data_IF_398703877191
#
_entry.id   IF_398703877191
#
_cell.length_a   1.000
_cell.length_b   1.000
_cell.length_c   1.000
_cell.angle_alpha   90.00
_cell.angle_beta   90.00
_cell.angle_gamma   90.00
#
_symmetry.space_group_name_H-M   'P 1'
#
loop_
_entity.id
_entity.type
_entity.pdbx_description
1 polymer ?
#
# COMPACT_ATOMS: atom_id res chain seq x y z
N UNK A 1 55.34 16.38 -14.09
CA UNK A 1 54.12 17.08 -14.61
C UNK A 1 52.68 16.14 -14.27
N UNK A 2 52.32 15.81 -13.49
CA UNK A 2 51.99 14.16 -13.22
C UNK A 2 50.59 14.16 -13.40
N UNK A 3 50.12 13.18 -13.69
CA UNK A 3 48.64 12.64 -13.85
C UNK A 3 47.85 12.78 -12.97
N UNK A 4 48.06 13.21 -11.62
CA UNK A 4 47.50 13.66 -10.35
C UNK A 4 46.98 14.94 -10.90
N UNK A 5 47.72 15.83 -11.52
CA UNK A 5 47.27 17.30 -11.73
C UNK A 5 46.12 17.37 -12.94
N UNK A 6 46.14 16.47 -13.53
CA UNK A 6 45.05 16.66 -14.47
C UNK A 6 43.89 15.80 -13.97
N UNK A 7 43.93 14.76 -13.06
CA UNK A 7 43.05 14.43 -11.92
C UNK A 7 42.47 14.93 -11.18
N UNK A 8 43.29 16.20 -10.80
CA UNK A 8 42.56 17.69 -9.85
C UNK A 8 41.91 18.86 -10.68
N UNK A 9 42.39 18.99 -11.58
CA UNK A 9 41.82 19.49 -12.75
C UNK A 9 40.46 19.45 -13.34
N UNK A 10 40.29 17.83 -13.38
CA UNK A 10 38.84 16.93 -13.44
C UNK A 10 37.99 17.10 -12.32
N UNK A 11 38.56 16.89 -11.05
CA UNK A 11 37.23 17.20 -9.95
C UNK A 11 37.68 18.54 -9.70
N UNK A 12 38.62 19.66 -10.20
CA UNK A 12 37.94 20.45 -9.90
C UNK A 12 36.91 21.75 -10.89
N UNK A 13 36.21 20.81 -11.35
CA UNK A 13 34.99 21.86 -12.30
C UNK A 13 33.91 20.86 -11.87
N UNK A 14 33.67 21.63 -11.38
CA UNK A 14 32.28 21.94 -10.25
C UNK A 14 31.28 22.69 -10.29
N UNK A 15 30.36 21.80 -11.08
CA UNK A 15 29.22 22.76 -11.27
C UNK A 15 28.17 22.33 -10.23
N UNK A 16 28.11 23.43 -9.26
CA UNK A 16 27.46 23.04 -8.04
C UNK A 16 27.72 21.88 -7.13
N UNK A 17 27.55 21.47 -6.20
CA UNK A 17 27.63 20.11 -5.45
C UNK A 17 27.75 18.83 -6.12
N UNK A 18 27.48 18.58 -7.71
CA UNK A 18 27.53 17.34 -8.10
C UNK A 18 28.92 17.16 -8.30
N UNK A 19 30.20 16.21 -7.87
CA UNK A 19 31.28 16.20 -7.97
C UNK A 19 30.90 14.79 -9.03
N UNK A 20 32.04 14.61 -9.91
CA UNK A 20 32.18 13.47 -10.85
C UNK A 20 32.21 12.05 -10.09
N UNK A 21 33.00 12.28 -8.62
CA UNK A 21 33.10 11.54 -7.40
C UNK A 21 31.85 10.62 -7.48
N UNK A 22 30.60 11.34 -7.43
CA UNK A 22 29.20 11.00 -6.65
C UNK A 22 28.25 10.60 -7.90
N UNK A 23 28.52 11.04 -9.04
CA UNK A 23 28.43 10.33 -10.46
C UNK A 23 28.18 8.36 -10.45
N UNK A 24 29.14 7.82 -10.57
CA UNK A 24 29.47 6.60 -10.16
C UNK A 24 28.86 5.83 -9.42
N UNK A 25 29.19 6.46 -7.86
CA UNK A 25 28.40 5.59 -7.06
C UNK A 25 26.81 5.76 -7.07
N UNK A 26 26.29 7.16 -7.56
CA UNK A 26 24.50 7.52 -7.84
C UNK A 26 24.28 6.33 -9.04
N UNK A 27 25.28 6.07 -9.75
CA UNK A 27 24.90 5.43 -11.22
C UNK A 27 24.61 3.65 -10.95
N UNK A 28 26.09 3.30 -9.81
CA UNK A 28 25.95 2.19 -8.99
C UNK A 28 24.40 1.84 -8.44
N UNK A 29 23.66 2.54 -7.61
CA UNK A 29 22.87 2.43 -6.65
C UNK A 29 21.37 2.47 -7.93
N UNK A 30 21.32 3.64 -8.55
CA UNK A 30 20.20 3.55 -9.65
C UNK A 30 20.02 2.03 -10.59
N UNK A 31 21.25 1.51 -11.01
CA UNK A 31 21.54 0.20 -11.33
C UNK A 31 20.87 -1.32 -10.45
N UNK A 32 21.57 -0.75 -8.97
CA UNK A 32 20.79 -1.81 -7.94
C UNK A 32 19.39 -1.95 -7.83
N UNK A 33 19.09 -0.32 -7.51
CA UNK A 33 17.69 -0.12 -7.68
C UNK A 33 16.56 -0.58 -8.70
N UNK A 34 17.27 -0.67 -9.93
CA UNK A 34 16.29 -1.24 -10.98
C UNK A 34 16.21 -2.43 -11.32
N UNK A 35 17.16 -3.33 -10.92
CA UNK A 35 17.18 -4.86 -10.60
C UNK A 35 16.32 -5.02 -9.01
N UNK A 36 16.29 -4.46 -8.00
CA UNK A 36 15.46 -4.63 -7.13
C UNK A 36 14.07 -4.54 -7.72
N UNK A 37 13.76 -3.11 -8.28
CA UNK A 37 12.07 -3.24 -8.77
C UNK A 37 12.16 -4.36 -9.37
N UNK A 38 12.68 -4.77 -10.79
CA UNK A 38 12.49 -5.66 -11.37
C UNK A 38 12.21 -7.44 -10.44
N UNK A 39 13.09 -7.68 -9.86
CA UNK A 39 12.53 -8.87 -8.56
C UNK A 39 11.45 -8.63 -8.14
N UNK A 40 11.15 -7.19 -7.29
CA UNK A 40 9.64 -6.88 -6.75
C UNK A 40 8.55 -6.91 -7.57
N UNK A 41 8.52 -6.32 -8.62
CA UNK A 41 7.76 -6.48 -9.83
C UNK A 41 7.42 -7.47 -10.25
N UNK A 42 8.32 -8.42 -10.61
CA UNK A 42 8.44 -10.58 -10.54
C UNK A 42 7.45 -10.94 -9.74
N UNK A 43 7.81 -10.09 -8.50
CA UNK A 43 7.34 -11.20 -7.08
C UNK A 43 5.35 -10.85 -7.28
N UNK A 44 5.38 -9.42 -7.04
CA UNK A 44 3.84 -8.90 -7.47
C UNK A 44 3.08 -9.11 -8.25
N UNK A 45 3.75 -9.21 -9.89
CA UNK A 45 2.48 -10.27 -11.15
C UNK A 45 2.54 -11.38 -10.55
N UNK A 46 3.72 -12.43 -9.66
CA UNK A 46 3.36 -13.31 -9.58
C UNK A 46 1.99 -14.06 -8.57
N UNK A 47 2.34 -13.30 -7.22
CA UNK A 47 0.96 -13.07 -6.29
C UNK A 47 -0.40 -12.87 -6.97
N UNK A 48 -0.14 -11.60 -7.93
CA UNK A 48 -1.50 -11.15 -8.87
C UNK A 48 -2.06 -12.44 -9.00
N UNK A 49 -1.69 -12.30 -10.02
CA UNK A 49 -1.95 -13.33 -11.28
C UNK A 49 -2.46 -15.53 -10.91
N UNK A 50 -1.73 -15.22 -9.85
CA UNK A 50 -1.92 -16.67 -9.09
C UNK A 50 -3.32 -16.52 -8.75
N UNK A 51 -4.38 -15.06 -8.70
CA UNK A 51 -5.54 -15.23 -8.23
C UNK A 51 -6.53 -14.87 -9.07
N UNK A 52 -7.72 -15.36 -9.26
CA UNK A 52 -8.71 -15.04 -9.88
C UNK A 52 -8.54 -13.70 -10.29
N UNK A 53 -8.60 -12.61 -10.28
CA UNK A 53 -8.77 -10.83 -10.13
C UNK A 53 -9.02 -10.86 -11.56
N UNK A 54 -9.97 -9.87 -11.36
CA UNK A 54 -10.52 -9.07 -12.73
C UNK A 54 -9.51 -8.84 -13.69
N UNK A 55 -9.33 -8.39 -14.88
CA UNK A 55 -7.95 -7.75 -15.46
C UNK A 55 -7.57 -6.09 -15.25
N UNK A 56 -8.92 -5.22 -14.90
CA UNK A 56 -8.79 -4.10 -14.53
C UNK A 56 -7.92 -3.74 -13.06
N UNK A 57 -8.84 -4.40 -11.78
CA UNK A 57 -7.52 -4.52 -10.30
C UNK A 57 -6.23 -5.32 -10.39
N UNK A 58 -5.98 -5.71 -11.66
CA UNK A 58 -4.85 -6.32 -12.03
C UNK A 58 -4.06 -5.29 -12.53
N UNK A 59 -4.48 -4.18 -13.29
CA UNK A 59 -3.83 -3.23 -14.17
C UNK A 59 -3.35 -1.96 -12.90
N UNK A 60 -4.72 -1.83 -12.22
CA UNK A 60 -4.64 -0.72 -11.27
C UNK A 60 -3.52 -1.38 -9.93
N UNK A 61 -3.41 -2.40 -9.61
CA UNK A 61 -2.64 -2.94 -8.31
C UNK A 61 -1.05 -2.93 -8.91
N UNK A 62 -0.51 -3.25 -10.39
CA UNK A 62 0.57 -3.09 -11.20
C UNK A 62 0.97 -1.95 -11.04
N UNK A 63 0.04 -0.78 -11.38
CA UNK A 63 0.50 0.56 -12.00
C UNK A 63 0.48 1.47 -10.13
N UNK A 64 0.13 0.86 -9.58
CA UNK A 64 0.34 1.26 -8.16
C UNK A 64 1.34 1.21 -7.30
N UNK A 65 2.05 -0.03 -7.41
CA UNK A 65 3.06 -0.83 -6.97
C UNK A 65 4.30 0.11 -7.64
N UNK A 66 4.38 -0.26 -9.37
CA UNK A 66 5.30 0.88 -9.84
C UNK A 66 5.70 1.96 -9.61
N UNK A 67 4.78 2.79 -9.29
CA UNK A 67 4.86 3.86 -8.97
C UNK A 67 5.04 4.33 -7.83
N UNK A 68 5.08 3.04 -6.96
CA UNK A 68 5.45 3.60 -5.27
C UNK A 68 7.26 3.27 -5.62
N UNK A 69 7.65 2.21 -6.44
CA UNK A 69 8.34 1.96 -6.40
C UNK A 69 9.73 2.81 -7.31
N UNK A 70 8.51 3.36 -7.97
CA UNK A 70 9.65 4.38 -8.64
C UNK A 70 9.82 5.90 -8.17
N UNK A 71 8.94 6.56 -7.23
CA UNK A 71 8.95 7.04 -6.06
C UNK A 71 9.96 6.69 -4.98
N UNK A 72 10.55 5.88 -4.90
CA UNK A 72 11.29 5.20 -3.73
C UNK A 72 12.87 5.77 -4.51
N UNK A 73 12.79 4.66 -5.53
CA UNK A 73 14.26 4.60 -6.71
C UNK A 73 14.49 6.33 -6.31
N UNK A 74 13.78 7.18 -7.07
CA UNK A 74 14.15 8.48 -7.21
C UNK A 74 14.28 9.49 -6.07
N UNK A 75 13.77 9.05 -4.46
CA UNK A 75 14.42 9.37 -3.68
C UNK A 75 15.86 9.25 -3.49
N UNK A 76 15.83 7.87 -3.36
CA UNK A 76 17.48 7.01 -2.87
C UNK A 76 18.26 7.96 -4.10
N UNK A 77 18.41 8.04 -5.04
CA UNK A 77 18.90 8.26 -6.21
C UNK A 77 18.96 10.09 -5.77
N UNK A 78 18.21 10.53 -5.59
CA UNK A 78 18.29 12.16 -5.63
C UNK A 78 18.94 12.17 -4.29
N UNK A 79 19.01 11.32 -3.08
CA UNK A 79 19.74 11.75 -1.84
C UNK A 79 21.76 11.21 -2.34
N UNK A 80 21.55 10.23 -3.01
CA UNK A 80 23.41 9.75 -3.74
C UNK A 80 23.95 10.92 -4.53
N UNK A 81 23.23 11.84 -5.13
CA UNK A 81 23.32 12.98 -6.22
C UNK A 81 23.13 14.37 -5.54
N UNK A 82 23.21 14.37 -4.12
CA UNK A 82 23.28 15.42 -2.80
C UNK A 82 22.22 16.67 -3.07
N UNK A 83 21.29 15.62 -3.22
CA UNK A 83 19.63 16.91 -3.76
C UNK A 83 19.50 16.14 -2.03
N UNK A 84 19.03 17.86 -1.53
CA UNK A 84 18.06 17.41 0.21
C UNK A 84 16.86 16.35 0.30
N UNK A 85 16.92 15.35 0.51
CA UNK A 85 15.41 14.66 0.04
C UNK A 85 14.30 14.49 1.21
N UNK A 86 15.14 15.67 2.36
CA UNK A 86 13.94 15.93 3.77
C UNK A 86 12.75 16.62 3.18
N UNK A 87 12.61 17.40 2.54
CA UNK A 87 11.67 18.40 1.81
C UNK A 87 10.72 17.38 1.37
N UNK A 88 10.99 16.66 0.12
CA UNK A 88 11.10 16.23 -0.51
C UNK A 88 9.92 14.52 -0.05
N UNK A 89 10.35 14.00 0.97
CA UNK A 89 10.22 13.05 2.10
C UNK A 89 9.00 13.71 2.86
N UNK A 90 9.05 14.95 3.19
CA UNK A 90 7.97 15.60 3.78
C UNK A 90 6.78 16.21 3.25
N UNK A 91 6.47 16.28 1.97
CA UNK A 91 5.73 16.77 1.03
C UNK A 91 4.91 15.45 0.59
N UNK A 92 5.77 14.43 0.30
CA UNK A 92 5.18 12.99 0.00
C UNK A 92 4.51 12.50 0.98
N UNK A 93 5.07 12.68 2.56
CA UNK A 93 4.22 12.71 3.98
C UNK A 93 3.14 12.73 4.19
N UNK A 94 2.36 14.34 3.51
CA UNK A 94 1.12 15.16 3.45
C UNK A 94 0.78 14.46 2.61
N UNK A 95 0.56 14.39 1.71
CA UNK A 95 0.00 13.22 0.34
C UNK A 95 -0.07 12.09 0.98
N UNK A 96 0.79 10.93 1.02
CA UNK A 96 0.95 9.94 1.97
C UNK A 96 -0.38 9.67 3.08
N UNK A 97 -0.55 11.20 3.69
CA UNK A 97 -1.25 10.59 4.72
C UNK A 97 -2.82 11.36 4.34
N UNK A 98 -3.15 12.21 2.92
CA UNK A 98 -3.99 12.04 2.57
C UNK A 98 -5.08 10.70 1.85
N UNK A 99 -3.81 10.21 0.72
CA UNK A 99 -4.22 8.74 0.21
C UNK A 99 -4.30 7.81 1.82
N UNK A 100 -4.14 8.25 2.82
CA UNK A 100 -4.30 6.75 3.92
C UNK A 100 -5.99 7.16 4.70
N UNK A 101 -6.11 8.48 4.59
CA UNK A 101 -7.38 9.04 5.52
C UNK A 101 -8.01 8.61 4.01
N UNK A 102 -8.21 8.73 2.86
CA UNK A 102 -8.89 8.42 1.74
C UNK A 102 -9.46 7.09 1.87
N UNK A 103 -8.62 5.66 1.98
CA UNK A 103 -8.98 4.57 2.11
C UNK A 103 -8.92 3.87 3.73
N UNK A 104 -8.98 4.91 4.41
CA UNK A 104 -8.97 4.41 6.18
C UNK A 104 -10.59 3.18 6.55
N UNK A 105 -11.38 3.43 5.73
CA UNK A 105 -12.92 3.04 6.21
C UNK A 105 -12.71 1.98 5.53
N UNK A 106 -12.11 1.55 4.11
CA UNK A 106 -11.72 0.18 3.48
C UNK A 106 -10.87 -0.72 4.87
N UNK A 107 -9.93 0.20 4.90
CA UNK A 107 -9.17 -0.33 5.63
C UNK A 107 -9.71 -0.76 7.43
N UNK A 108 -10.65 -0.33 7.79
CA UNK A 108 -10.99 -0.53 9.25
C UNK A 108 -12.21 -1.29 8.77
N UNK A 109 -12.63 -1.79 7.94
CA UNK A 109 -14.03 -2.62 7.45
C UNK A 109 -13.24 -3.96 6.66
N UNK A 110 -11.37 -4.35 6.20
CA UNK A 110 -11.01 -5.54 6.33
C UNK A 110 -10.50 -5.49 7.40
N UNK A 111 -10.25 -5.14 8.77
CA UNK A 111 -9.49 -5.44 9.85
C UNK A 111 -11.20 -5.44 10.69
N UNK A 112 -12.17 -4.86 10.53
CA UNK A 112 -13.60 -5.35 10.86
C UNK A 112 -13.82 -7.30 11.24
N UNK A 113 -13.75 -7.04 9.57
CA UNK A 113 -13.84 -8.68 9.32
C UNK A 113 -12.87 -9.48 10.15
N UNK A 114 -11.88 -9.48 9.88
CA UNK A 114 -10.84 -10.50 10.53
C UNK A 114 -11.17 -10.44 11.97
N UNK A 115 -11.19 -9.32 12.25
CA UNK A 115 -11.83 -9.88 14.40
C UNK A 115 -12.71 -9.97 14.26
N UNK A 116 -14.22 -10.16 13.86
CA UNK A 116 -15.23 -11.08 13.60
C UNK A 116 -14.88 -12.32 13.47
N UNK A 117 -14.07 -12.65 12.42
CA UNK A 117 -14.12 -14.07 12.16
C UNK A 117 -13.20 -14.87 13.27
N UNK A 118 -11.85 -13.96 14.08
CA UNK A 118 -11.46 -14.60 14.97
C UNK A 118 -11.66 -14.30 16.38
N UNK A 119 -12.75 -13.15 16.71
CA UNK A 119 -13.12 -13.30 18.06
C UNK A 119 -14.75 -13.90 18.31
N UNK A 120 -14.79 -14.04 16.86
CA UNK A 120 -16.12 -15.30 16.80
C UNK A 120 -17.49 -14.36 17.72
N UNK A 121 -17.90 -13.41 17.39
CA UNK A 121 -19.16 -13.02 18.62
C UNK A 121 -20.86 -13.60 17.95
N UNK A 122 -20.44 -14.63 16.67
CA UNK A 122 -21.94 -14.79 15.84
C UNK A 122 -21.17 -15.78 14.42
N UNK A 123 -21.79 -16.57 14.19
CA UNK A 123 -21.29 -17.23 13.20
C UNK A 123 -22.27 -17.37 11.35
N UNK A 124 -22.28 -17.78 10.44
CA UNK A 124 -23.05 -18.06 9.71
C UNK A 124 -24.71 -19.06 10.19
N UNK A 125 -25.00 -18.53 9.77
CA UNK A 125 -26.92 -18.72 10.71
C UNK A 125 -27.49 -18.28 11.67
N UNK A 126 -26.20 -17.77 12.23
CA UNK A 126 -26.89 -16.66 13.66
C UNK A 126 -28.23 -16.27 13.49
N UNK A 127 -28.98 -15.92 14.02
CA UNK A 127 -29.90 -14.60 13.91
C UNK A 127 -29.40 -13.65 14.96
N UNK A 128 -29.02 -12.48 14.36
CA UNK A 128 -28.15 -11.33 15.30
C UNK A 128 -29.02 -9.63 14.98
N UNK A 129 -28.22 -9.11 15.62
CA UNK A 129 -28.61 -7.27 15.52
C UNK A 129 -27.03 -7.22 15.87
N UNK A 130 -26.45 -6.44 14.79
CA UNK A 130 -25.51 -5.99 14.13
C UNK A 130 -25.44 -4.46 13.50
N UNK A 131 -24.64 -3.61 13.69
CA UNK A 131 -24.91 -2.29 12.82
C UNK A 131 -26.23 -1.37 12.92
N UNK A 132 -27.10 -2.00 14.14
CA UNK A 132 -28.51 -1.13 14.13
C UNK A 132 -29.65 -2.01 13.14
N UNK A 133 -29.10 -3.05 12.74
CA UNK A 133 -30.10 -4.25 11.91
C UNK A 133 -30.07 -5.75 12.31
N UNK A 134 -31.48 -5.92 12.95
CA UNK A 134 -31.33 -7.39 12.81
C UNK A 134 -31.73 -8.42 11.61
N UNK A 135 -31.09 -9.58 11.86
CA UNK A 135 -30.86 -10.76 10.67
C UNK A 135 -30.06 -11.79 10.83
N UNK A 136 -30.32 -12.95 10.12
CA UNK A 136 -29.79 -13.85 10.08
C UNK A 136 -28.55 -13.46 8.99
N UNK A 137 -27.50 -14.16 9.51
CA UNK A 137 -26.18 -14.40 9.27
C UNK A 137 -25.57 -15.09 7.88
N UNK A 138 -25.95 -14.61 6.62
CA UNK A 138 -25.77 -15.47 5.41
C UNK A 138 -24.36 -15.35 5.20
N UNK A 139 -23.61 -14.89 5.01
CA UNK A 139 -21.94 -14.37 4.89
C UNK A 139 -21.59 -13.38 5.30
N UNK A 140 -20.66 -14.05 5.94
CA UNK A 140 -19.29 -12.72 6.61
C UNK A 140 -17.93 -12.95 5.64
N UNK A 141 -18.00 -11.49 4.71
CA UNK A 141 -17.03 -11.67 3.61
C UNK A 141 -16.22 -10.51 4.55
N UNK A 142 -14.78 -10.13 3.71
CA UNK A 142 -13.71 -9.58 3.86
C UNK A 142 -13.92 -8.04 4.50
N UNK A 143 -14.64 -7.22 3.49
CA UNK A 143 -15.16 -6.30 3.89
C UNK A 143 -16.71 -6.01 4.72
N UNK A 144 -17.55 -6.90 4.07
CA UNK A 144 -19.03 -6.83 3.74
C UNK A 144 -19.58 -8.04 5.06
N UNK A 145 -20.48 -8.08 6.07
CA UNK A 145 -21.15 -9.09 6.23
C UNK A 145 -22.59 -9.10 5.78
N UNK A 146 -23.04 -9.86 5.10
CA UNK A 146 -24.45 -9.81 4.87
C UNK A 146 -25.45 -10.41 5.45
N UNK A 147 -26.41 -9.73 5.96
CA UNK A 147 -27.72 -10.61 6.63
C UNK A 147 -28.93 -10.04 6.10
N UNK A 148 -29.83 -11.46 6.05
CA UNK A 148 -30.84 -11.78 5.76
C UNK A 148 -31.98 -11.32 6.43
N UNK A 149 -32.79 -10.04 6.62
CA UNK A 149 -33.64 -9.87 7.40
C UNK A 149 -35.20 -10.68 7.02
N UNK A 150 -36.16 -10.57 8.03
CA UNK A 150 -37.23 -11.52 8.33
C UNK A 150 -37.82 -11.24 7.21
N UNK A 151 -37.96 -9.91 6.65
CA UNK A 151 -38.67 -9.39 5.13
C UNK A 151 -38.31 -10.06 4.00
N UNK A 152 -36.82 -11.12 4.25
CA UNK A 152 -36.28 -11.81 2.64
C UNK A 152 -35.20 -10.84 2.42
N UNK A 153 -35.13 -9.47 2.93
CA UNK A 153 -34.13 -8.70 2.07
C UNK A 153 -32.73 -9.19 2.67
N UNK A 154 -31.77 -8.87 1.83
CA UNK A 154 -30.36 -9.14 2.22
C UNK A 154 -29.87 -7.80 1.76
N UNK A 155 -28.87 -8.00 3.64
CA UNK A 155 -28.44 -6.36 3.81
C UNK A 155 -26.99 -6.25 3.77
N UNK A 156 -26.28 -5.60 3.13
CA UNK A 156 -24.56 -5.46 2.97
C UNK A 156 -24.31 -5.04 4.21
N UNK A 157 -23.97 -4.72 5.64
CA UNK A 157 -22.99 -4.28 6.41
C UNK A 157 -21.78 -4.08 6.05
N UNK A 158 -21.30 -3.02 6.52
CA UNK A 158 -19.60 -3.00 6.68
C UNK A 158 -18.68 -3.11 7.65
N UNK A 159 -17.97 -4.27 7.68
CA UNK A 159 -17.20 -5.08 8.85
C UNK A 159 -17.26 -3.82 9.78
N UNK A 160 -16.65 -3.06 9.47
CA UNK A 160 -16.04 -2.01 10.60
C UNK A 160 -17.12 -1.47 11.58
N UNK A 161 -18.53 -1.37 11.00
CA UNK A 161 -19.33 -0.95 11.39
C UNK A 161 -20.17 -1.85 12.69
N UNK A 162 -20.21 -3.29 12.55
CA UNK A 162 -20.09 -4.52 13.26
C UNK A 162 -19.42 -4.52 14.27
N UNK A 163 -18.45 -4.37 14.10
CA UNK A 163 -17.20 -4.67 14.91
C UNK A 163 -17.05 -3.61 15.64
N UNK A 164 -17.37 -2.17 15.36
CA UNK A 164 -17.51 -1.33 16.79
C UNK A 164 -18.44 -0.85 17.47
N UNK A 165 -19.45 -1.47 17.07
CA UNK A 165 -20.74 -1.20 17.61
C UNK A 165 -21.49 -2.88 18.57
N UNK A 166 -22.09 -2.38 19.67
CA UNK A 166 -22.57 -3.87 20.39
C UNK A 166 -23.47 -4.84 19.60
N UNK A 167 -23.16 -5.66 19.60
CA UNK A 167 -23.31 -7.18 18.84
C UNK A 167 -24.40 -7.94 20.13
N UNK A 168 -25.76 -8.33 19.39
CA UNK A 168 -26.59 -9.08 20.45
C UNK A 168 -26.74 -10.17 19.61
N UNK A 169 -26.58 -11.46 19.79
CA UNK A 169 -26.50 -12.98 19.61
C UNK A 169 -28.13 -13.56 19.81
N UNK A 170 -28.96 -13.82 19.29
CA UNK A 170 -30.32 -15.00 19.71
C UNK A 170 -30.14 -15.70 19.81
N UNK A 171 -29.24 -16.47 18.88
CA UNK A 171 -28.74 -18.01 18.89
C UNK A 171 -28.27 -19.05 19.87
#
# INVERSE_FOLDING_TARGET
MDLSSYLSALTGFSIGTITLSNLLPALLVLVICLLIKRFLMKLAERAISSSKIDPSLHAFLRSSIDIGLLILIALIVADKLGIPVASLIAALGVIGLAVSLAVQNTLSNIAGGILILFSKPFAVGDYVEAGGVGGTVREIGLVYTKLATVDNKLISVPNGDISAAKITNYS
#
